data_IF_940805073053
#
_entry.id   IF_940805073053
#
_cell.length_a   1.000
_cell.length_b   1.000
_cell.length_c   1.000
_cell.angle_alpha   90.00
_cell.angle_beta   90.00
_cell.angle_gamma   90.00
#
_symmetry.space_group_name_H-M   'P 1'
#
loop_
_entity.id
_entity.type
_entity.pdbx_description
1 polymer ?
#
# COMPACT_ATOMS: atom_id res chain seq x y z
N UNK A 1 8.40 -0.17 29.13
CA UNK A 1 8.21 0.87 29.98
C UNK A 1 8.36 -0.05 31.66
N UNK A 2 8.77 0.54 32.38
CA UNK A 2 9.07 0.29 33.47
C UNK A 2 8.10 0.55 34.76
N UNK A 3 7.51 0.65 35.75
CA UNK A 3 6.59 0.74 36.81
C UNK A 3 6.14 2.54 36.78
N UNK A 4 5.68 2.56 35.29
CA UNK A 4 5.03 4.06 34.98
C UNK A 4 3.42 3.68 35.55
N UNK A 5 3.59 4.70 36.37
CA UNK A 5 1.90 5.20 36.99
C UNK A 5 1.26 5.85 36.53
N UNK A 6 -0.21 5.70 35.49
CA UNK A 6 -0.87 6.46 35.04
C UNK A 6 -2.05 6.52 35.98
N UNK A 7 -2.53 7.71 36.00
CA UNK A 7 -4.25 7.66 36.74
C UNK A 7 -5.30 7.06 35.86
N UNK A 8 -6.18 6.11 36.52
CA UNK A 8 -7.18 5.44 36.01
C UNK A 8 -7.93 5.82 34.79
N UNK A 9 -8.34 6.94 34.90
CA UNK A 9 -8.99 7.78 33.75
C UNK A 9 -8.36 8.16 32.53
N UNK A 10 -7.01 7.62 32.77
CA UNK A 10 -6.50 7.67 31.34
C UNK A 10 -6.86 6.45 30.81
N UNK A 11 -7.19 5.59 31.04
CA UNK A 11 -7.56 4.21 30.30
C UNK A 11 -8.40 4.05 28.93
N UNK A 12 -8.25 4.39 27.91
CA UNK A 12 -8.87 3.96 26.77
C UNK A 12 -9.60 2.55 26.40
N UNK A 13 -11.38 2.75 26.39
CA UNK A 13 -12.07 1.40 26.45
C UNK A 13 -12.10 0.85 28.55
N UNK A 14 -12.23 -0.44 27.70
CA UNK A 14 -11.59 -1.51 29.36
C UNK A 14 -10.45 -2.46 29.39
N UNK A 15 -10.47 -2.08 30.57
CA UNK A 15 -9.26 -3.65 30.55
C UNK A 15 -8.80 -4.57 30.05
N UNK A 16 -7.62 -4.96 29.39
CA UNK A 16 -7.38 -6.01 29.20
C UNK A 16 -8.09 -6.17 27.61
N UNK A 17 -8.31 -4.92 26.89
CA UNK A 17 -9.09 -4.73 25.98
C UNK A 17 -8.55 -3.78 24.81
N UNK A 18 -6.82 -3.66 24.71
CA UNK A 18 -6.10 -2.75 24.48
C UNK A 18 -5.85 -3.54 23.07
N UNK A 19 -5.81 -4.87 22.75
CA UNK A 19 -5.28 -5.76 21.55
C UNK A 19 -6.37 -5.74 20.59
N UNK A 20 -7.42 -5.25 21.07
CA UNK A 20 -8.93 -5.45 19.90
C UNK A 20 -9.16 -4.01 19.48
N UNK A 21 -8.21 -2.48 20.24
CA UNK A 21 -9.07 -1.31 19.96
C UNK A 21 -8.00 -1.22 18.64
N UNK A 22 -6.43 -1.44 19.46
CA UNK A 22 -5.93 -0.88 18.38
C UNK A 22 -5.30 -2.05 16.84
N UNK A 23 -6.30 -3.54 16.75
CA UNK A 23 -6.38 -4.14 16.02
C UNK A 23 -7.39 -3.48 14.72
N UNK A 24 -8.72 -3.14 15.56
CA UNK A 24 -9.97 -2.38 14.56
C UNK A 24 -9.06 -0.83 14.18
N UNK A 25 -8.07 -0.39 14.50
CA UNK A 25 -7.74 1.15 14.19
C UNK A 25 -6.76 0.96 12.55
N UNK A 26 -6.03 -0.99 12.85
CA UNK A 26 -5.43 -1.10 11.70
C UNK A 26 -6.02 -1.18 10.18
N UNK A 27 -7.68 -1.91 10.81
CA UNK A 27 -8.25 -2.03 9.15
C UNK A 27 -8.31 -0.95 8.48
N UNK A 28 -8.52 0.36 9.58
CA UNK A 28 -9.08 1.45 8.59
C UNK A 28 -7.35 2.01 7.92
N UNK A 29 -6.56 2.04 8.77
CA UNK A 29 -5.02 2.06 8.91
C UNK A 29 -4.19 1.50 7.09
N UNK A 30 -4.43 0.21 7.31
CA UNK A 30 -4.39 -0.70 6.20
C UNK A 30 -4.42 -0.30 4.63
N UNK A 31 -5.90 -0.04 4.93
CA UNK A 31 -6.55 0.53 3.67
C UNK A 31 -5.86 2.12 3.32
N UNK A 32 -5.42 2.73 4.36
CA UNK A 32 -5.18 4.54 3.73
C UNK A 32 -3.49 3.85 3.31
N UNK A 33 -2.62 3.21 4.09
CA UNK A 33 -1.54 2.71 3.46
C UNK A 33 -1.63 2.18 1.65
N UNK A 34 -2.31 1.42 1.59
CA UNK A 34 -2.68 0.96 0.06
C UNK A 34 -2.80 2.60 -0.43
N UNK A 35 -3.52 3.07 -0.51
CA UNK A 35 -3.64 4.57 -1.23
C UNK A 35 -2.50 5.11 -1.14
N UNK A 36 -1.52 5.55 -0.12
CA UNK A 36 -0.95 6.34 -0.03
C UNK A 36 0.97 5.59 -1.00
N UNK A 37 0.83 4.34 -1.03
CA UNK A 37 1.33 3.54 -1.69
C UNK A 37 1.44 3.95 -3.20
N UNK A 38 0.08 3.59 -3.40
CA UNK A 38 -0.64 3.71 -5.16
C UNK A 38 0.00 5.52 -5.59
N UNK A 39 -0.99 6.45 -4.24
CA UNK A 39 -0.41 7.99 -5.26
C UNK A 39 0.80 8.25 -5.16
N UNK A 40 1.90 7.69 -3.84
CA UNK A 40 3.16 7.50 -4.54
C UNK A 40 3.33 7.12 -5.78
N UNK A 41 3.70 5.88 -6.46
CA UNK A 41 3.63 5.03 -7.49
C UNK A 41 3.13 6.01 -8.99
N UNK A 42 1.61 6.94 -8.75
CA UNK A 42 1.52 7.50 -9.79
C UNK A 42 2.11 8.90 -9.63
N UNK A 43 2.49 9.39 -8.87
CA UNK A 43 3.57 10.66 -9.07
C UNK A 43 4.91 10.29 -9.62
N UNK A 44 5.53 9.04 -8.68
CA UNK A 44 6.23 8.47 -9.42
C UNK A 44 6.62 8.49 -11.08
N UNK A 45 5.38 7.98 -11.71
CA UNK A 45 5.23 7.63 -12.90
C UNK A 45 4.65 8.68 -13.77
N UNK A 46 4.21 9.61 -13.76
CA UNK A 46 3.83 10.92 -13.86
C UNK A 46 5.86 11.98 -14.27
N UNK A 47 6.57 12.06 -13.16
CA UNK A 47 7.37 12.41 -13.09
C UNK A 47 7.72 11.65 -14.62
N UNK A 48 8.51 10.36 -14.65
CA UNK A 48 9.19 9.49 -15.42
C UNK A 48 8.30 9.68 -17.26
N UNK A 49 6.99 9.99 -16.89
CA UNK A 49 6.35 9.99 -18.26
C UNK A 49 6.69 11.88 -18.85
N UNK A 50 6.67 12.52 -18.08
CA UNK A 50 7.28 13.58 -18.60
C UNK A 50 8.84 13.75 -18.95
N UNK A 51 9.60 12.80 -17.97
CA UNK A 51 10.76 12.75 -18.28
C UNK A 51 10.73 12.25 -20.03
N UNK A 52 10.35 11.30 -20.16
CA UNK A 52 10.19 10.39 -21.42
C UNK A 52 10.02 10.72 -22.71
N UNK A 53 9.07 11.91 -22.52
CA UNK A 53 8.29 12.56 -23.62
C UNK A 53 9.43 13.63 -23.91
N UNK A 54 10.63 14.24 -23.56
CA UNK A 54 11.53 15.05 -23.93
C UNK A 54 13.05 14.57 -24.06
N UNK A 55 13.33 13.39 -23.06
CA UNK A 55 14.51 12.76 -23.40
C UNK A 55 14.43 11.85 -25.23
N UNK A 56 15.64 12.16 -25.24
CA UNK A 56 16.01 11.14 -26.35
C UNK A 56 17.31 10.82 -26.50
N UNK A 57 16.95 9.36 -26.44
CA UNK A 57 18.18 8.04 -26.90
C UNK A 57 17.91 7.97 -28.16
N UNK A 58 19.14 7.16 -28.82
CA UNK A 58 19.27 6.43 -30.40
C UNK A 58 18.35 7.33 -31.27
N UNK A 59 18.30 8.73 -31.25
CA UNK A 59 17.53 9.73 -32.31
C UNK A 59 16.03 9.53 -32.18
N UNK A 60 15.44 9.38 -30.73
CA UNK A 60 14.02 8.75 -30.51
C UNK A 60 13.50 9.71 -28.70
N UNK A 61 12.63 9.93 -28.90
CA UNK A 61 11.72 10.23 -27.34
C UNK A 61 11.81 8.87 -26.74
N UNK A 62 12.47 8.83 -25.56
CA UNK A 62 12.13 7.64 -24.69
C UNK A 62 10.91 6.59 -24.92
N UNK A 63 10.22 7.62 -24.74
CA UNK A 63 8.17 7.24 -24.52
C UNK A 63 7.40 6.44 -25.66
N UNK A 64 8.62 6.39 -26.73
CA UNK A 64 8.16 5.74 -28.53
C UNK A 64 8.51 4.42 -28.10
N UNK A 65 9.32 3.52 -27.24
CA UNK A 65 9.64 2.67 -27.25
C UNK A 65 8.48 1.37 -26.44
N UNK A 66 8.30 0.41 -27.14
CA UNK A 66 7.00 -0.57 -26.91
C UNK A 66 7.09 -1.31 -25.54
N UNK A 67 8.56 -1.27 -25.33
CA UNK A 67 9.16 -2.45 -24.19
C UNK A 67 8.50 -0.75 -22.69
N UNK A 68 8.60 -0.08 -22.90
CA UNK A 68 8.39 0.95 -21.81
C UNK A 68 7.16 1.10 -21.75
N UNK A 69 6.46 1.27 -23.06
CA UNK A 69 4.76 1.50 -23.03
C UNK A 69 4.41 0.05 -22.25
N UNK A 70 4.58 -1.22 -23.07
CA UNK A 70 4.13 -2.01 -22.21
C UNK A 70 3.75 -2.22 -20.89
N UNK A 71 5.05 -1.99 -20.03
CA UNK A 71 5.50 -2.10 -18.43
C UNK A 71 4.61 -1.00 -17.89
N UNK A 72 4.58 -0.11 -18.41
CA UNK A 72 3.92 1.30 -18.09
C UNK A 72 2.66 1.32 -17.65
N UNK A 73 1.88 0.32 -18.63
CA UNK A 73 0.44 -0.26 -18.92
C UNK A 73 0.02 -1.07 -18.22
N UNK A 74 1.24 -1.96 -17.91
CA UNK A 74 0.88 -2.91 -16.80
C UNK A 74 0.80 -2.61 -15.70
N UNK A 75 2.07 -1.37 -14.74
CA UNK A 75 2.19 -0.72 -13.61
C UNK A 75 0.17 0.08 -13.67
N UNK A 76 0.00 1.11 -14.37
CA UNK A 76 -1.35 1.87 -14.08
C UNK A 76 -2.34 0.73 -13.87
N UNK A 77 -2.59 -0.11 -14.69
CA UNK A 77 -3.49 -1.27 -14.58
C UNK A 77 -3.25 -2.20 -12.98
N UNK A 78 -2.13 -2.41 -12.50
CA UNK A 78 -1.96 -2.83 -11.11
C UNK A 78 -2.48 -1.83 -10.16
N UNK A 79 -1.87 -0.30 -10.47
CA UNK A 79 -2.09 0.64 -9.33
C UNK A 79 -3.96 1.01 -8.95
N UNK A 80 -4.46 0.69 -9.99
CA UNK A 80 -5.74 1.42 -10.50
C UNK A 80 -6.32 -0.25 -9.54
N UNK A 81 -6.20 -1.55 -9.68
CA UNK A 81 -6.78 -2.17 -9.25
C UNK A 81 -6.50 -2.52 -7.96
N UNK A 82 -5.36 -2.19 -7.17
CA UNK A 82 -5.24 -1.79 -5.91
C UNK A 82 -5.94 -0.50 -5.48
N UNK A 83 -5.81 0.57 -6.02
CA UNK A 83 -6.93 1.77 -5.46
C UNK A 83 -8.47 1.37 -5.46
N UNK A 84 -8.91 0.42 -6.43
CA UNK A 84 -10.54 0.35 -6.17
C UNK A 84 -10.31 -1.05 -4.87
N UNK A 85 -9.45 -1.40 -4.43
CA UNK A 85 -9.21 -2.69 -3.64
C UNK A 85 -8.87 -2.39 -2.49
N UNK A 86 -8.37 -1.19 -1.79
CA UNK A 86 -8.47 -0.23 -1.06
C UNK A 86 -9.68 0.79 -1.23
N UNK A 87 -10.32 1.36 -1.45
CA UNK A 87 -12.05 2.35 -1.75
C UNK A 87 -12.61 1.28 -1.59
N UNK A 88 -13.00 -0.09 -1.98
CA UNK A 88 -14.62 -1.20 -1.37
C UNK A 88 -13.97 -1.53 0.22
N UNK A 89 -12.39 -1.74 0.59
CA UNK A 89 -11.95 -1.96 2.15
C UNK A 89 -12.48 -0.79 3.12
N UNK A 90 -12.19 0.21 2.51
CA UNK A 90 -13.03 1.95 3.31
C UNK A 90 -14.43 1.98 3.22
N UNK A 91 -14.81 1.42 2.37
CA UNK A 91 -16.15 1.56 2.73
C UNK A 91 -16.96 0.61 3.19
N UNK A 92 -16.56 -0.66 3.33
CA UNK A 92 -16.68 -1.93 4.00
C UNK A 92 -16.65 -1.59 5.77
N UNK A 93 -15.39 -0.85 5.66
CA UNK A 93 -15.49 -0.37 6.62
C UNK A 93 -16.37 0.74 7.90
N UNK A 94 -16.88 1.41 6.46
CA UNK A 94 -17.77 2.38 6.55
C UNK A 94 -19.04 1.81 7.19
N UNK A 95 -18.79 0.93 6.41
CA UNK A 95 -20.63 -0.04 6.34
C UNK A 95 -20.57 -0.88 7.42
N UNK A 96 -19.71 -1.14 7.98
CA UNK A 96 -19.48 -2.10 9.36
C UNK A 96 -19.35 -1.29 10.92
N UNK A 97 -18.62 -0.07 10.55
CA UNK A 97 -19.05 1.04 11.52
C UNK A 97 -20.62 1.63 12.22
N UNK A 98 -21.15 1.81 11.14
CA UNK A 98 -22.84 2.69 10.88
C UNK A 98 -23.67 1.19 10.71
N UNK A 99 -23.69 0.50 10.02
CA UNK A 99 -24.86 -0.26 9.48
C UNK A 99 -24.75 -1.65 10.27
N UNK A 100 -23.53 -2.36 10.30
CA UNK A 100 -23.26 -3.75 11.21
C UNK A 100 -23.34 -4.72 10.14
N UNK A 101 -23.30 -3.89 8.10
CA UNK A 101 -23.17 -5.10 7.24
C UNK A 101 -22.34 -5.54 7.09
N UNK A 102 -21.19 -5.40 7.46
CA UNK A 102 -20.00 -6.21 7.19
C UNK A 102 -19.42 -6.79 8.71
N UNK A 103 -19.51 -8.15 8.35
CA UNK A 103 -18.46 -8.59 9.63
C UNK A 103 -16.91 -8.01 9.77
N UNK A 104 -16.38 -7.90 10.89
CA UNK A 104 -15.17 -7.26 11.44
C UNK A 104 -13.94 -8.14 10.40
N UNK A 105 -14.20 -9.24 9.99
CA UNK A 105 -13.14 -10.36 9.41
C UNK A 105 -13.33 -10.16 8.28
N UNK A 106 -14.77 -9.84 7.23
CA UNK A 106 -14.76 -9.23 6.21
C UNK A 106 -14.27 -8.20 5.54
N UNK A 107 -14.06 -7.15 6.70
CA UNK A 107 -13.18 -5.79 6.28
C UNK A 107 -11.95 -6.19 6.88
N UNK A 108 -11.45 -6.59 7.70
CA UNK A 108 -10.07 -6.86 7.38
C UNK A 108 -9.50 -7.88 6.62
N UNK A 109 -9.95 -9.16 6.02
CA UNK A 109 -10.00 -9.61 4.97
C UNK A 109 -9.26 -8.35 3.57
N UNK A 110 -10.12 -7.39 3.33
CA UNK A 110 -10.47 -6.65 2.18
C UNK A 110 -9.29 -5.76 2.34
N UNK A 111 -8.92 -4.98 3.38
CA UNK A 111 -7.65 -3.97 3.70
C UNK A 111 -6.63 -5.10 3.72
N UNK A 112 -6.34 -6.04 4.19
CA UNK A 112 -5.18 -6.75 4.17
C UNK A 112 -5.05 -7.08 2.53
N UNK A 113 -5.98 -7.62 2.09
CA UNK A 113 -5.91 -7.98 0.38
C UNK A 113 -4.90 -6.35 -0.23
N UNK A 114 -5.55 -5.22 -0.42
CA UNK A 114 -5.29 -3.84 -0.83
C UNK A 114 -3.75 -3.90 -0.04
N UNK A 115 -4.04 -4.20 1.15
CA UNK A 115 -1.95 -3.71 1.66
C UNK A 115 -1.06 -4.83 1.62
N UNK A 116 -1.32 -6.01 0.99
CA UNK A 116 -0.68 -6.78 0.83
C UNK A 116 0.13 -6.67 -1.07
N UNK A 117 -0.82 -5.75 -1.60
CA UNK A 117 -0.26 -5.51 -2.76
C UNK A 117 0.21 -4.27 -3.41
N UNK A 118 -0.28 -3.31 -2.27
CA UNK A 118 0.09 -1.92 -2.74
C UNK A 118 1.94 -1.85 -2.50
N UNK A 119 2.52 -1.85 -1.36
CA UNK A 119 3.81 -1.66 -1.19
C UNK A 119 4.35 -2.15 -1.97
N UNK A 120 4.01 -3.83 -2.92
CA UNK A 120 4.93 -4.50 -3.98
C UNK A 120 4.62 -3.92 -5.19
N UNK A 121 3.84 -3.58 -5.40
CA UNK A 121 3.11 -3.08 -6.75
C UNK A 121 3.77 -1.72 -6.61
N UNK A 122 3.75 -0.55 -5.97
CA UNK A 122 4.30 0.30 -5.94
C UNK A 122 5.69 0.46 -5.93
N UNK A 123 6.17 -0.03 -5.51
CA UNK A 123 7.96 -0.29 -5.26
C UNK A 123 8.36 -0.70 -6.86
N UNK A 124 7.46 -1.81 -7.28
CA UNK A 124 8.07 -1.81 -8.53
C UNK A 124 7.89 -0.81 -9.72
N UNK A 125 6.92 -0.33 -9.48
CA UNK A 125 6.32 0.57 -10.66
C UNK A 125 7.33 2.24 -10.65
N UNK A 126 7.64 2.48 -8.81
CA UNK A 126 8.87 3.49 -8.76
C UNK A 126 9.89 3.21 -9.10
N UNK A 127 10.63 1.83 -9.41
CA UNK A 127 11.95 1.54 -9.32
C UNK A 127 11.86 1.53 -11.43
N UNK A 128 11.44 0.78 -11.84
CA UNK A 128 10.98 1.17 -13.26
C UNK A 128 10.85 2.76 -13.97
N UNK A 129 10.19 3.70 -12.64
CA UNK A 129 9.67 4.93 -13.49
C UNK A 129 11.72 5.64 -13.08
N UNK A 130 12.49 5.31 -12.03
CA UNK A 130 13.93 5.75 -11.74
C UNK A 130 14.73 5.03 -12.92
N UNK A 131 14.18 4.02 -13.31
CA UNK A 131 15.27 3.16 -14.49
C UNK A 131 14.93 3.93 -16.10
N UNK A 132 14.00 4.16 -15.85
CA UNK A 132 13.53 5.29 -17.27
C UNK A 132 13.95 6.58 -17.47
N UNK A 133 14.39 7.01 -16.18
CA UNK A 133 14.86 8.28 -16.22
C UNK A 133 16.47 8.40 -15.89
N UNK A 134 17.33 7.32 -16.08
CA UNK A 134 18.31 6.94 -16.35
C UNK A 134 19.26 7.56 -15.11
N UNK A 135 20.49 7.75 -15.22
CA UNK A 135 21.10 8.88 -14.31
C UNK A 135 20.33 9.58 -13.21
N UNK A 136 19.60 10.48 -13.80
CA UNK A 136 18.86 11.28 -12.95
C UNK A 136 18.29 10.65 -11.64
N UNK A 137 17.32 9.08 -12.43
CA UNK A 137 16.85 8.72 -11.79
C UNK A 137 17.64 8.13 -10.28
N UNK A 138 18.88 7.87 -10.36
CA UNK A 138 19.81 7.54 -9.65
C UNK A 138 20.30 8.50 -8.55
N UNK A 139 19.98 9.76 -8.84
CA UNK A 139 20.69 11.02 -8.12
C UNK A 139 19.74 11.14 -6.82
N UNK A 140 19.95 12.18 -6.39
CA UNK A 140 19.52 12.55 -4.90
C UNK A 140 18.59 13.67 -5.08
N UNK A 141 18.51 14.25 -6.06
CA UNK A 141 17.87 15.31 -6.70
C UNK A 141 16.39 14.55 -7.28
N UNK A 142 16.19 13.34 -7.66
CA UNK A 142 14.96 12.55 -8.55
C UNK A 142 14.53 12.01 -6.83
N UNK A 143 13.49 12.59 -6.87
CA UNK A 143 12.00 12.38 -5.51
C UNK A 143 11.81 11.09 -5.56
N UNK A 144 11.93 10.25 -6.57
CA UNK A 144 11.65 8.44 -6.77
C UNK A 144 12.35 8.06 -5.97
N UNK A 145 13.64 8.17 -5.88
CA UNK A 145 14.83 7.59 -4.68
C UNK A 145 13.80 7.62 -2.63
N UNK A 146 13.20 8.76 -2.81
CA UNK A 146 12.88 9.00 -1.35
C UNK A 146 11.51 8.17 -1.51
N UNK A 147 10.73 8.21 -2.36
CA UNK A 147 9.61 7.64 -2.75
C UNK A 147 9.59 5.37 -2.32
N UNK A 148 10.85 5.74 -3.24
CA UNK A 148 11.10 3.68 -3.34
C UNK A 148 11.26 3.62 -1.43
N UNK A 149 12.26 4.01 -0.71
CA UNK A 149 12.08 3.91 0.30
C UNK A 149 11.13 3.83 1.29
N UNK A 150 9.87 4.82 1.04
CA UNK A 150 8.94 5.06 2.07
C UNK A 150 8.17 3.78 1.29
N UNK A 151 7.88 3.69 0.05
CA UNK A 151 7.04 2.63 0.11
C UNK A 151 6.87 1.38 0.38
N UNK A 152 8.84 1.08 0.75
CA UNK A 152 9.35 -0.32 1.03
C UNK A 152 9.31 -0.44 2.55
N UNK A 153 8.66 0.54 3.14
CA UNK A 153 8.72 0.34 4.67
C UNK A 153 7.31 0.14 4.45
N UNK A 154 6.40 0.23 4.00
CA UNK A 154 4.98 -0.35 4.11
C UNK A 154 4.57 -1.86 3.76
N UNK A 155 5.63 -2.61 2.88
CA UNK A 155 5.87 -4.07 3.53
C UNK A 155 6.40 -4.68 4.95
N UNK A 156 6.66 -3.92 5.63
CA UNK A 156 6.89 -4.07 6.73
C UNK A 156 6.41 -3.88 8.02
N UNK A 157 6.12 -2.56 8.21
CA UNK A 157 5.01 -1.48 8.87
C UNK A 157 3.40 -2.41 9.04
N UNK A 158 2.75 -1.95 10.08
CA UNK A 158 1.40 -2.21 10.05
C UNK A 158 1.03 -3.94 9.91
N UNK A 159 2.04 -4.46 10.06
CA UNK A 159 2.01 -6.33 9.51
C UNK A 159 2.97 -6.32 8.26
N UNK A 160 3.96 -7.54 8.22
CA UNK A 160 4.30 -7.28 7.14
C UNK A 160 3.25 -8.31 5.68
N UNK A 161 3.76 -7.96 4.99
CA UNK A 161 3.20 -8.63 3.34
C UNK A 161 2.85 -9.75 3.77
N UNK A 162 3.32 -10.99 4.52
CA UNK A 162 3.46 -11.95 4.86
C UNK A 162 2.38 -12.31 6.07
N UNK A 163 1.93 -11.31 6.68
CA UNK A 163 1.20 -11.30 7.78
C UNK A 163 -0.19 -10.91 6.72
N UNK A 164 0.04 -9.75 6.53
CA UNK A 164 -1.32 -9.64 5.59
C UNK A 164 -1.91 -11.04 4.29
N UNK A 165 -1.34 -11.54 4.02
CA UNK A 165 -1.36 -12.93 3.00
C UNK A 165 -1.84 -14.31 4.61
N UNK A 166 -1.66 -13.95 5.65
CA UNK A 166 -2.04 -15.37 6.82
C UNK A 166 -3.47 -14.76 6.74
N UNK A 167 -3.68 -13.18 7.12
CA UNK A 167 -5.31 -12.43 6.98
C UNK A 167 -6.04 -13.31 5.98
N UNK A 168 -5.39 -13.07 4.68
CA UNK A 168 -6.25 -13.50 3.77
C UNK A 168 -6.55 -15.27 3.25
N UNK A 169 -5.74 -15.74 4.11
CA UNK A 169 -5.85 -16.95 3.78
C UNK A 169 -6.58 -17.44 4.88
N UNK A 170 -6.46 -17.02 6.02
CA UNK A 170 -7.48 -17.30 6.95
C UNK A 170 -8.70 -17.34 7.23
N UNK A 171 -8.89 -16.34 6.64
CA UNK A 171 -10.82 -15.62 6.20
C UNK A 171 -11.30 -16.37 4.57
N UNK A 172 -10.15 -17.17 4.20
CA UNK A 172 -10.51 -18.11 2.79
C UNK A 172 -10.49 -19.91 3.34
N UNK A 173 -10.09 -20.20 4.18
CA UNK A 173 -10.01 -21.69 4.59
C UNK A 173 -10.62 -21.56 5.90
N UNK A 174 -10.72 -20.78 6.93
CA UNK A 174 -11.41 -21.01 8.32
C UNK A 174 -9.66 -21.69 9.00
N UNK A 175 -10.38 -20.92 10.15
CA UNK A 175 -9.14 -20.71 11.37
C UNK A 175 -9.05 -22.28 11.75
N UNK A 176 -9.62 -23.33 11.56
CA UNK A 176 -9.17 -24.66 11.55
C UNK A 176 -7.97 -25.07 11.12
N UNK A 177 -7.49 -24.58 9.67
CA UNK A 177 -6.35 -24.80 9.04
C UNK A 177 -5.37 -23.92 9.44
N UNK A 178 -5.19 -23.32 10.17
CA UNK A 178 -4.43 -22.80 10.63
C UNK A 178 -3.16 -23.40 11.28
N UNK A 179 -1.72 -23.32 10.89
CA UNK A 179 -0.51 -23.65 11.89
C UNK A 179 -0.24 -22.93 12.67
#
# INVERSE_FOLDING_TARGET
MENVRIPKHYLLGEENRGFYIIHEGYEFARALIALVCVGAAFRSLENAISYMKTREVFGRKVAVYEAIQFRLAEHYTKLEAVRELAYKALWMYWKEQREKKFSRFEVSKAAAMAKMLAPVWAFEAINDAMQWQGAFGYSKDCQEQKALRGVRSYSLAEGSTEIMKLIVAREILGKEWLA
#
